data_IF_085281045045
#
_entry.id   IF_085281045045
#
_cell.length_a   1.000
_cell.length_b   1.000
_cell.length_c   1.000
_cell.angle_alpha   90.00
_cell.angle_beta   90.00
_cell.angle_gamma   90.00
#
_symmetry.space_group_name_H-M   'P 1'
#
loop_
_entity.id
_entity.type
_entity.pdbx_description
1 polymer ?
#
# COMPACT_ATOMS: atom_id res chain seq x y z
N UNK A 1 7.26 -9.73 -8.61
CA UNK A 1 7.70 -9.85 -9.69
C UNK A 1 7.06 -11.50 -9.99
N UNK A 2 6.05 -11.93 -11.46
CA UNK A 2 5.57 -13.03 -11.80
C UNK A 2 5.93 -13.22 -12.93
N UNK A 3 6.43 -14.46 -12.87
CA UNK A 3 6.59 -14.77 -14.32
C UNK A 3 5.46 -16.08 -14.88
N UNK A 4 5.18 -15.96 -15.95
CA UNK A 4 4.07 -16.48 -16.65
C UNK A 4 4.44 -17.46 -17.68
N UNK A 5 3.81 -18.73 -17.31
CA UNK A 5 4.55 -19.85 -18.75
C UNK A 5 2.72 -20.73 -19.13
N UNK A 6 3.01 -20.29 -20.56
CA UNK A 6 1.98 -21.44 -21.08
C UNK A 6 2.25 -22.02 -21.80
N UNK A 7 2.23 -23.73 -22.18
CA UNK A 7 1.95 -24.45 -23.08
C UNK A 7 0.90 -24.56 -23.96
N UNK A 8 1.32 -23.99 -25.42
CA UNK A 8 0.52 -23.37 -26.24
C UNK A 8 -1.07 -24.19 -26.13
N UNK A 9 -1.32 -25.94 -26.23
CA UNK A 9 -2.13 -26.73 -26.36
C UNK A 9 -2.57 -26.77 -25.31
N UNK A 10 -2.55 -26.79 -23.84
CA UNK A 10 -2.93 -27.27 -22.40
C UNK A 10 -3.72 -26.49 -21.91
N UNK A 11 -4.91 -26.58 -21.23
CA UNK A 11 -5.47 -25.74 -20.39
C UNK A 11 -4.71 -25.99 -19.08
N UNK A 12 -3.30 -25.35 -18.94
CA UNK A 12 -2.61 -25.37 -17.95
C UNK A 12 -1.61 -23.81 -18.32
N UNK A 13 -1.56 -23.49 -16.82
CA UNK A 13 -0.68 -22.22 -17.30
C UNK A 13 -0.10 -22.32 -15.89
N UNK A 14 1.90 -22.15 -15.65
CA UNK A 14 2.47 -22.02 -14.52
C UNK A 14 2.78 -20.69 -14.37
N UNK A 15 2.37 -19.94 -13.16
CA UNK A 15 2.85 -18.92 -12.61
C UNK A 15 3.78 -18.96 -11.59
N UNK A 16 5.21 -18.42 -11.55
CA UNK A 16 6.37 -17.98 -10.25
C UNK A 16 5.69 -16.63 -9.68
N UNK A 17 4.94 -16.90 -8.30
CA UNK A 17 5.05 -15.62 -7.50
C UNK A 17 6.10 -15.52 -6.26
N UNK A 18 6.45 -14.66 -6.16
CA UNK A 18 7.41 -14.17 -5.12
C UNK A 18 6.47 -13.59 -4.00
N UNK A 19 6.43 -14.20 -2.42
CA UNK A 19 6.18 -14.07 -1.35
C UNK A 19 6.67 -13.14 -0.26
N UNK A 20 5.56 -12.56 0.61
CA UNK A 20 6.15 -11.66 1.64
C UNK A 20 7.27 -11.73 1.96
N UNK A 21 7.87 -13.07 2.67
CA UNK A 21 9.32 -12.97 2.52
C UNK A 21 9.96 -13.44 1.81
N UNK A 22 10.13 -13.01 0.87
CA UNK A 22 11.37 -12.89 -0.22
C UNK A 22 11.36 -14.83 -1.18
N UNK A 23 10.49 -15.29 -0.29
CA UNK A 23 9.84 -17.04 -0.99
C UNK A 23 9.57 -17.32 -2.64
N UNK A 24 10.07 -18.07 -3.18
CA UNK A 24 9.10 -18.05 -4.49
C UNK A 24 8.39 -19.19 -4.21
N UNK A 25 7.10 -19.15 -4.92
CA UNK A 25 6.03 -20.42 -4.83
C UNK A 25 5.95 -20.58 -6.51
N UNK A 26 5.13 -21.69 -6.71
CA UNK A 26 4.94 -21.80 -7.82
C UNK A 26 3.09 -22.16 -7.92
N UNK A 27 2.16 -21.64 -8.60
CA UNK A 27 1.11 -21.43 -8.40
C UNK A 27 0.72 -22.15 -10.17
N UNK A 28 -0.33 -23.07 -10.28
CA UNK A 28 -0.86 -24.36 -11.01
C UNK A 28 -1.99 -23.64 -11.66
N UNK A 29 -2.42 -22.85 -12.40
CA UNK A 29 -4.44 -22.88 -13.07
C UNK A 29 -3.97 -23.84 -13.71
N UNK A 30 -4.75 -25.38 -13.51
CA UNK A 30 -5.43 -25.60 -14.36
C UNK A 30 -7.15 -26.70 -13.52
N UNK A 31 -7.51 -27.60 -14.17
CA UNK A 31 -8.62 -28.18 -13.45
C UNK A 31 -8.70 -28.08 -11.91
N UNK A 32 -7.67 -28.44 -10.96
CA UNK A 32 -7.57 -28.50 -9.68
C UNK A 32 -6.22 -27.60 -9.38
N UNK A 33 -6.81 -25.90 -9.26
CA UNK A 33 -5.91 -25.16 -8.73
C UNK A 33 -4.58 -25.08 -7.74
N UNK A 34 -3.45 -25.41 -7.89
CA UNK A 34 -2.39 -25.55 -7.05
C UNK A 34 -1.23 -24.68 -7.13
N UNK A 35 -0.75 -24.83 -5.61
CA UNK A 35 0.45 -24.24 -5.05
C UNK A 35 1.11 -24.61 -4.37
N UNK A 36 2.69 -24.31 -4.41
CA UNK A 36 3.72 -24.89 -3.89
C UNK A 36 3.75 -24.29 -1.93
N UNK A 37 2.53 -22.86 -2.01
CA UNK A 37 3.24 -22.72 -0.66
C UNK A 37 2.07 -23.52 0.36
N UNK A 38 3.09 -23.07 1.62
CA UNK A 38 2.74 -23.47 3.08
C UNK A 38 0.69 -23.64 3.26
N UNK A 39 0.39 -22.38 2.81
CA UNK A 39 -1.00 -22.25 3.27
C UNK A 39 -2.19 -23.24 2.43
N UNK A 40 -1.43 -23.53 1.13
CA UNK A 40 -2.36 -24.83 -0.15
C UNK A 40 -1.80 -26.40 0.98
N UNK A 41 -0.31 -26.71 0.66
CA UNK A 41 -0.34 -27.45 1.89
C UNK A 41 -1.15 -28.03 2.39
N UNK A 42 -1.75 -27.43 3.37
CA UNK A 42 -2.82 -27.90 5.10
C UNK A 42 -4.42 -27.72 4.17
N UNK A 43 -4.66 -27.71 2.51
CA UNK A 43 -5.97 -27.45 2.11
C UNK A 43 -6.67 -26.64 1.89
N UNK A 44 -6.07 -25.12 1.78
CA UNK A 44 -6.92 -24.25 1.45
C UNK A 44 -6.50 -23.78 0.27
N UNK A 45 -7.10 -22.27 -0.14
CA UNK A 45 -6.85 -21.56 -1.16
C UNK A 45 -5.88 -20.51 -0.88
N UNK A 46 -5.04 -20.42 -1.04
CA UNK A 46 -3.85 -19.71 -0.66
C UNK A 46 -4.18 -18.18 -1.38
N UNK A 47 -3.07 -17.41 -0.94
CA UNK A 47 -3.36 -15.89 -1.44
C UNK A 47 -2.83 -15.65 -2.41
N UNK A 48 -1.69 -16.86 -2.99
CA UNK A 48 -0.81 -16.91 -4.18
C UNK A 48 -2.10 -17.62 -5.51
N UNK A 49 -3.18 -18.16 -5.35
CA UNK A 49 -3.98 -18.88 -5.92
C UNK A 49 -4.93 -17.41 -6.08
N UNK A 50 -5.23 -16.94 -5.78
CA UNK A 50 -6.52 -15.91 -5.34
C UNK A 50 -5.50 -14.29 -6.21
N UNK A 51 -4.77 -14.30 -5.94
CA UNK A 51 -3.84 -13.22 -6.61
C UNK A 51 -3.72 -13.60 -7.88
N UNK A 52 -3.40 -15.01 -8.49
CA UNK A 52 -3.33 -15.17 -10.05
C UNK A 52 -4.57 -15.19 -10.26
N UNK A 53 -5.41 -15.61 -9.60
CA UNK A 53 -7.21 -15.07 -10.61
C UNK A 53 -7.22 -13.97 -10.78
N UNK A 54 -7.02 -13.11 -9.34
CA UNK A 54 -8.11 -11.93 -9.69
C UNK A 54 -7.13 -10.84 -10.18
N UNK A 55 -5.72 -10.97 -10.23
CA UNK A 55 -4.83 -9.93 -10.45
C UNK A 55 -4.03 -10.03 -11.85
N UNK A 56 -3.68 -11.49 -12.36
CA UNK A 56 -3.18 -11.87 -13.23
C UNK A 56 -3.95 -12.51 -14.21
N UNK A 57 -4.71 -12.85 -13.97
CA UNK A 57 -5.63 -13.58 -15.42
C UNK A 57 -7.55 -12.68 -14.72
N UNK A 58 -7.33 -12.14 -13.91
CA UNK A 58 -8.12 -10.49 -14.26
C UNK A 58 -9.90 -11.66 -14.15
N UNK A 59 -10.15 -12.89 -13.96
CA UNK A 59 -11.68 -13.31 -13.72
C UNK A 59 -12.16 -12.30 -12.64
N UNK A 60 -13.07 -12.37 -13.45
CA UNK A 60 -14.38 -11.83 -12.79
C UNK A 60 -14.95 -12.10 -11.42
N UNK A 61 -14.73 -10.66 -10.01
CA UNK A 61 -15.29 -11.75 -8.99
C UNK A 61 -16.92 -12.17 -9.32
N UNK A 62 -17.60 -11.59 -10.51
CA UNK A 62 -19.07 -12.40 -10.57
C UNK A 62 -19.17 -13.29 -11.25
N UNK A 63 -18.28 -13.97 -11.68
CA UNK A 63 -18.26 -15.53 -12.14
C UNK A 63 -18.19 -16.43 -11.13
N UNK A 64 -17.81 -16.51 -9.68
CA UNK A 64 -17.32 -17.06 -8.99
C UNK A 64 -15.97 -18.36 -9.00
N UNK A 65 -15.30 -17.99 -10.77
CA UNK A 65 -14.50 -19.69 -10.81
C UNK A 65 -12.87 -19.38 -9.63
N UNK A 66 -13.16 -18.04 -9.25
CA UNK A 66 -12.11 -17.91 -8.55
C UNK A 66 -11.90 -18.25 -7.14
N UNK A 67 -13.07 -19.09 -6.37
CA UNK A 67 -12.97 -19.43 -5.30
C UNK A 67 -13.50 -20.74 -5.59
N UNK A 68 -13.31 -20.97 -6.25
CA UNK A 68 -13.72 -22.78 -7.06
C UNK A 68 -12.66 -24.06 -6.84
N UNK A 69 -13.12 -25.00 -5.71
CA UNK A 69 -11.66 -25.99 -5.88
C UNK A 69 -11.26 -26.73 -7.07
N UNK A 70 -12.22 -27.03 -8.31
CA UNK A 70 -11.84 -27.53 -9.34
C UNK A 70 -12.87 -26.81 -10.32
N UNK A 71 -12.00 -26.54 -11.66
CA UNK A 71 -12.83 -26.16 -12.59
C UNK A 71 -12.85 -27.03 -13.46
N UNK A 72 -14.42 -26.41 -14.17
CA UNK A 72 -14.77 -27.40 -15.29
C UNK A 72 -13.48 -27.03 -16.56
N UNK A 73 -13.76 -27.95 -17.61
CA UNK A 73 -12.86 -28.09 -19.13
C UNK A 73 -13.10 -26.22 -19.51
N UNK A 74 -15.27 -25.77 -19.72
CA UNK A 74 -15.65 -24.59 -20.07
C UNK A 74 -14.74 -23.71 -19.86
N UNK A 75 -15.05 -23.54 -17.86
CA UNK A 75 -14.96 -22.46 -17.45
C UNK A 75 -13.09 -22.23 -17.25
N UNK A 76 -12.88 -23.18 -16.69
CA UNK A 76 -11.08 -23.22 -17.75
C UNK A 76 -10.93 -22.42 -18.67
N UNK A 77 -11.17 -22.92 -20.23
CA UNK A 77 -10.97 -22.45 -21.37
C UNK A 77 -11.36 -20.63 -21.33
N UNK A 78 -12.92 -20.27 -20.55
CA UNK A 78 -13.30 -19.11 -20.50
C UNK A 78 -12.19 -18.22 -20.12
N UNK A 79 -11.77 -18.65 -18.64
CA UNK A 79 -10.71 -17.75 -18.30
C UNK A 79 -9.29 -17.38 -19.12
N UNK A 80 -8.72 -18.29 -19.69
CA UNK A 80 -7.65 -18.18 -20.60
C UNK A 80 -8.53 -17.68 -22.15
N UNK A 81 -9.28 -17.43 -22.38
CA UNK A 81 -9.53 -16.35 -23.55
C UNK A 81 -9.99 -15.05 -23.04
N UNK A 82 -10.38 -15.18 -21.93
CA UNK A 82 -10.63 -13.53 -21.28
C UNK A 82 -9.19 -12.86 -20.68
N UNK A 83 -8.54 -14.01 -20.16
CA UNK A 83 -7.11 -13.59 -19.89
C UNK A 83 -6.24 -12.56 -20.43
N UNK A 84 -6.02 -11.29 -20.11
CA UNK A 84 -5.10 -10.65 -20.67
C UNK A 84 -3.61 -11.41 -20.85
N UNK A 85 -3.21 -10.53 -22.21
CA UNK A 85 -2.03 -11.35 -22.90
C UNK A 85 -0.99 -11.43 -21.88
N UNK A 86 0.19 -12.23 -21.16
CA UNK A 86 0.90 -12.35 -20.17
C UNK A 86 2.10 -10.93 -20.61
N UNK A 87 2.56 -10.38 -19.38
CA UNK A 87 3.16 -9.26 -19.59
C UNK A 87 4.28 -9.68 -20.32
N UNK A 88 5.00 -10.87 -20.36
CA UNK A 88 6.33 -11.38 -21.28
C UNK A 88 5.86 -11.54 -22.63
N UNK A 89 5.07 -11.58 -23.16
CA UNK A 89 4.34 -11.75 -24.28
C UNK A 89 4.07 -10.42 -25.14
N UNK A 90 3.50 -9.62 -24.37
CA UNK A 90 3.12 -7.87 -24.76
C UNK A 90 4.59 -6.95 -25.03
N UNK A 91 5.13 -6.83 -26.15
CA UNK A 91 6.21 -5.88 -26.49
C UNK A 91 5.74 -4.18 -25.50
N UNK A 92 5.31 -4.08 -24.37
CA UNK A 92 4.29 -2.81 -24.00
C UNK A 92 6.16 -1.92 -23.49
N UNK A 93 7.03 -2.64 -23.44
CA UNK A 93 8.60 -1.70 -23.10
C UNK A 93 8.42 -0.93 -24.60
N UNK A 94 9.23 0.55 -24.67
CA UNK A 94 9.66 1.07 -25.83
C UNK A 94 10.82 0.06 -26.51
N UNK A 95 11.49 -0.07 -28.07
CA UNK A 95 12.29 -0.70 -28.16
C UNK A 95 14.01 -0.77 -27.88
N UNK A 96 14.32 0.68 -27.52
CA UNK A 96 15.30 0.56 -26.68
C UNK A 96 15.60 -0.05 -25.18
N UNK A 97 14.62 0.31 -24.26
CA UNK A 97 14.18 -0.75 -23.23
C UNK A 97 13.92 -2.24 -23.05
N UNK A 98 13.31 -2.68 -24.11
CA UNK A 98 13.58 -3.59 -24.94
C UNK A 98 14.59 -4.69 -24.57
N UNK A 99 16.07 -4.24 -25.78
CA UNK A 99 17.18 -4.22 -26.10
C UNK A 99 17.65 -3.97 -25.20
N UNK A 100 17.86 -3.33 -24.35
CA UNK A 100 18.84 -3.01 -23.06
C UNK A 100 18.24 -3.74 -21.91
N UNK A 101 17.38 -4.09 -21.49
CA UNK A 101 17.10 -5.52 -20.74
C UNK A 101 17.54 -6.47 -21.32
N UNK A 102 17.53 -6.78 -22.36
CA UNK A 102 17.73 -8.03 -23.40
C UNK A 102 19.46 -8.26 -23.08
N UNK A 103 20.24 -6.68 -23.49
CA UNK A 103 21.36 -7.05 -23.13
C UNK A 103 22.07 -6.91 -21.75
N UNK A 104 21.29 -6.31 -21.14
CA UNK A 104 21.62 -6.46 -19.31
C UNK A 104 21.26 -7.87 -18.74
N UNK A 105 20.31 -8.47 -19.49
CA UNK A 105 19.91 -10.09 -18.63
C UNK A 105 20.44 -11.23 -19.52
N UNK A 106 20.59 -10.78 -20.53
CA UNK A 106 21.28 -11.97 -21.21
C UNK A 106 19.75 -12.73 -22.00
N UNK A 107 18.83 -12.62 -21.66
CA UNK A 107 17.59 -13.20 -22.19
C UNK A 107 16.85 -12.68 -23.69
N UNK A 108 16.67 -13.62 -24.50
CA UNK A 108 16.58 -13.39 -26.01
C UNK A 108 14.73 -12.82 -25.64
N UNK A 109 13.88 -11.98 -26.15
CA UNK A 109 12.92 -12.18 -26.25
C UNK A 109 12.05 -12.40 -28.08
N UNK A 110 11.05 -13.42 -27.47
CA UNK A 110 10.37 -13.74 -28.80
C UNK A 110 8.76 -12.96 -28.30
N UNK A 111 8.43 -12.81 -30.01
CA UNK A 111 7.49 -11.88 -30.33
C UNK A 111 6.97 -12.40 -31.23
N UNK A 112 5.46 -12.94 -30.66
CA UNK A 112 4.35 -13.50 -31.69
C UNK A 112 3.81 -12.42 -32.48
N UNK A 113 3.08 -12.39 -33.93
CA UNK A 113 2.79 -11.44 -34.96
C UNK A 113 1.45 -11.26 -33.97
N UNK A 114 0.95 -10.10 -34.64
CA UNK A 114 -0.18 -9.04 -33.74
C UNK A 114 -1.58 -9.75 -34.42
N UNK A 115 -2.30 -9.88 -33.44
CA UNK A 115 -3.87 -10.49 -33.73
C UNK A 115 -4.31 -9.34 -34.07
N UNK A 116 -5.42 -9.96 -35.31
CA UNK A 116 -7.04 -8.56 -35.33
C UNK A 116 -7.29 -8.13 -34.03
N UNK A 117 -7.60 -7.15 -34.50
CA UNK A 117 -8.63 -5.77 -33.28
C UNK A 117 -9.88 -6.73 -32.90
N UNK A 118 -9.49 -6.98 -31.50
CA UNK A 118 -10.72 -7.56 -30.67
C UNK A 118 -12.39 -6.66 -31.05
N UNK A 119 -13.26 -6.60 -31.34
CA UNK A 119 -14.72 -6.34 -31.35
C UNK A 119 -14.91 -5.57 -29.81
N UNK A 120 -15.93 -4.46 -30.05
CA UNK A 120 -16.41 -3.31 -29.04
C UNK A 120 -17.15 -4.19 -28.30
N UNK A 121 -17.15 -4.21 -26.82
CA UNK A 121 -17.41 -4.27 -25.63
C UNK A 121 -19.11 -3.60 -25.62
N UNK A 122 -20.21 -3.93 -25.59
CA UNK A 122 -21.13 -2.79 -24.82
C UNK A 122 -20.60 -1.83 -23.75
N UNK A 123 -21.20 -0.74 -23.68
CA UNK A 123 -21.01 -0.28 -22.67
C UNK A 123 -21.57 -0.80 -21.57
N UNK A 124 -21.14 -0.68 -20.14
CA UNK A 124 -21.65 -0.60 -19.33
C UNK A 124 -22.39 0.33 -18.34
N UNK A 125 -23.45 -0.29 -17.68
CA UNK A 125 -24.76 0.11 -17.16
C UNK A 125 -24.23 1.34 -16.36
N UNK A 126 -25.19 2.93 -16.64
CA UNK A 126 -24.49 3.81 -15.69
C UNK A 126 -25.54 3.63 -14.68
N UNK A 127 -24.78 3.88 -13.34
CA UNK A 127 -24.87 3.61 -12.17
C UNK A 127 -25.36 4.91 -11.65
N UNK A 128 -25.92 5.69 -12.80
CA UNK A 128 -26.35 7.44 -11.87
C UNK A 128 -27.86 7.46 -11.69
N UNK A 129 -28.64 5.91 -11.42
CA UNK A 129 -29.81 6.43 -11.15
C UNK A 129 -30.58 5.29 -9.95
N UNK A 130 -29.83 5.34 -8.86
CA UNK A 130 -30.56 4.29 -7.19
C UNK A 130 -31.19 5.83 -6.75
N UNK A 131 -31.94 6.36 -7.44
CA UNK A 131 -32.70 6.54 -6.19
C UNK A 131 -33.59 6.19 -5.24
N UNK A 132 -33.86 6.66 -4.10
CA UNK A 132 -34.55 6.56 -2.50
C UNK A 132 -34.35 5.39 -2.38
N UNK A 133 -33.24 5.11 -1.12
CA UNK A 133 -33.55 4.72 0.37
C UNK A 133 -33.85 5.70 1.80
N UNK A 134 -34.97 5.72 1.77
CA UNK A 134 -35.83 6.47 2.59
C UNK A 134 -35.00 6.83 3.72
N UNK A 135 -34.28 7.72 4.34
CA UNK A 135 -33.85 7.98 5.50
C UNK A 135 -34.30 8.91 6.73
N UNK A 136 -35.66 8.60 6.90
CA UNK A 136 -36.46 9.28 7.73
C UNK A 136 -37.26 8.11 9.09
N UNK A 137 -36.09 7.64 9.32
CA UNK A 137 -36.08 6.84 10.98
C UNK A 137 -35.50 7.42 12.25
N UNK A 138 -35.84 8.65 12.83
CA UNK A 138 -34.87 9.15 13.82
C UNK A 138 -35.86 8.66 15.38
N UNK A 139 -35.36 8.05 15.92
CA UNK A 139 -35.62 7.57 17.14
C UNK A 139 -35.94 8.90 18.56
N UNK A 140 -36.97 8.97 19.65
CA UNK A 140 -36.23 9.81 20.06
C UNK A 140 -36.17 10.49 21.58
N UNK A 141 -35.54 11.32 21.77
CA UNK A 141 -34.15 11.66 22.86
C UNK A 141 -35.52 12.13 23.84
N UNK A 142 -35.26 11.29 25.15
CA UNK A 142 -36.18 11.60 26.00
C UNK A 142 -35.11 12.27 27.41
N UNK A 143 -35.88 13.57 27.56
CA UNK A 143 -35.09 14.78 28.94
C UNK A 143 -34.88 14.09 30.26
N UNK A 144 -33.63 14.13 30.90
CA UNK A 144 -33.28 14.58 32.20
C UNK A 144 -32.97 16.20 32.77
N UNK A 145 -33.33 16.35 33.44
CA UNK A 145 -33.51 17.67 33.97
C UNK A 145 -32.35 17.87 35.28
N UNK A 146 -31.59 18.53 35.33
CA UNK A 146 -29.92 18.26 35.72
C UNK A 146 -30.26 19.01 37.28
N UNK A 147 -29.03 19.09 38.14
CA UNK A 147 -28.77 19.94 39.25
C UNK A 147 -27.15 20.58 39.22
N UNK A 148 -26.35 21.60 39.62
CA UNK A 148 -25.37 21.94 39.42
C UNK A 148 -25.18 21.78 41.23
N UNK A 149 -23.84 21.82 41.89
CA UNK A 149 -23.37 22.48 42.77
C UNK A 149 -21.46 22.64 42.44
N UNK A 150 -20.93 23.74 43.34
CA UNK A 150 -19.48 23.46 43.14
C UNK A 150 -18.09 22.94 43.70
N UNK A 151 -17.18 23.47 43.41
CA UNK A 151 -16.12 23.27 44.43
C UNK A 151 -14.66 22.93 43.86
N UNK A 152 -13.57 23.91 43.99
CA UNK A 152 -12.63 23.87 43.01
C UNK A 152 -11.18 22.84 43.90
N UNK A 153 -10.74 22.45 43.30
CA UNK A 153 -8.89 23.42 43.70
C UNK A 153 -7.74 22.48 42.57
N UNK A 154 -7.13 23.39 42.44
CA UNK A 154 -6.15 23.00 41.66
C UNK A 154 -4.78 22.78 41.62
N UNK A 155 -4.22 21.41 41.03
CA UNK A 155 -2.78 21.28 41.16
C UNK A 155 -2.02 20.98 39.97
N UNK A 156 -1.20 22.18 39.36
CA UNK A 156 -0.27 21.87 38.17
C UNK A 156 0.54 20.83 38.19
N UNK A 157 0.12 20.09 37.28
CA UNK A 157 1.69 19.41 36.62
C UNK A 157 1.93 19.35 35.17
N UNK A 158 2.86 19.80 34.54
CA UNK A 158 3.58 19.32 33.54
C UNK A 158 2.76 18.07 32.72
N UNK A 159 2.05 18.73 31.72
CA UNK A 159 1.31 18.85 30.44
C UNK A 159 2.38 17.59 29.89
N UNK A 160 1.27 16.28 29.97
CA UNK A 160 1.33 15.37 29.42
C UNK A 160 0.81 15.32 28.29
N UNK A 161 1.02 15.44 27.25
CA UNK A 161 0.35 15.56 25.45
C UNK A 161 -0.34 14.12 25.27
N UNK A 162 -0.57 12.89 26.42
CA UNK A 162 -0.86 12.17 25.72
C UNK A 162 -3.11 12.07 25.89
N UNK A 163 -2.96 11.69 24.47
CA UNK A 163 -4.64 11.77 24.84
C UNK A 163 -5.70 10.14 24.75
N UNK A 164 -5.86 10.07 25.57
CA UNK A 164 -6.72 9.41 26.07
C UNK A 164 -7.97 8.44 24.53
N UNK A 165 -7.67 7.35 24.64
CA UNK A 165 -8.89 7.04 23.30
C UNK A 165 -9.74 7.09 23.50
N UNK A 166 -11.15 7.76 22.59
CA UNK A 166 -12.70 7.86 22.58
C UNK A 166 -13.30 6.65 22.18
N UNK A 167 -14.30 6.37 22.40
CA UNK A 167 -15.16 5.26 21.65
C UNK A 167 -15.16 5.02 20.27
N UNK A 168 -14.84 5.54 19.86
CA UNK A 168 -13.91 5.86 18.03
C UNK A 168 -12.83 5.53 17.59
N UNK A 169 -11.84 5.59 18.72
CA UNK A 169 -10.56 5.58 18.51
C UNK A 169 -9.83 4.24 18.46
N UNK A 170 -9.98 3.85 17.49
CA UNK A 170 -9.29 2.19 17.41
C UNK A 170 -7.45 2.07 16.98
N UNK A 171 -7.43 1.01 17.22
CA UNK A 171 -5.76 0.80 17.43
C UNK A 171 -5.66 0.33 15.75
N UNK A 172 -5.19 1.50 14.97
CA UNK A 172 -4.66 0.68 13.32
C UNK A 172 -3.74 -0.39 13.00
N UNK A 173 -3.31 -1.11 14.21
CA UNK A 173 -2.72 -2.17 13.97
C UNK A 173 -3.43 -3.68 14.01
N UNK A 174 -4.36 -3.51 14.78
CA UNK A 174 -5.19 -4.69 15.08
C UNK A 174 -6.88 -4.17 14.54
N UNK A 175 -7.05 -3.02 14.77
CA UNK A 175 -8.47 -2.85 14.16
C UNK A 175 -9.76 -2.79 15.09
N UNK A 176 -8.89 -2.99 16.51
CA UNK A 176 -9.84 -3.11 17.89
C UNK A 176 -9.93 -1.72 18.31
N UNK A 177 -10.89 -1.83 18.88
CA UNK A 177 -11.56 -0.73 19.88
C UNK A 177 -10.46 -0.29 21.32
N UNK A 178 -10.04 1.09 21.38
CA UNK A 178 -8.30 1.45 22.80
C UNK A 178 -9.58 2.01 23.77
N UNK A 179 -10.62 1.92 23.65
CA UNK A 179 -11.47 3.03 25.03
C UNK A 179 -11.89 1.75 26.18
N UNK A 180 -11.58 2.27 27.33
CA UNK A 180 -11.85 1.41 28.36
C UNK A 180 -10.48 0.69 28.71
N UNK A 181 -9.55 1.38 27.86
CA UNK A 181 -8.52 -0.23 28.01
C UNK A 181 -7.27 0.45 29.06
N UNK A 182 -6.72 -0.31 30.10
CA UNK A 182 -5.32 0.63 31.16
C UNK A 182 -4.72 1.06 30.52
N UNK A 183 -4.62 2.01 31.02
CA UNK A 183 -3.04 3.06 30.32
C UNK A 183 -2.05 2.60 30.31
N UNK A 184 -1.72 1.25 31.06
CA UNK A 184 -0.70 0.35 31.32
C UNK A 184 -0.39 -0.50 30.15
N UNK A 185 -1.24 -0.58 29.40
CA UNK A 185 -1.36 -1.44 28.06
C UNK A 185 -1.40 -0.99 26.71
N UNK A 186 -1.10 0.47 26.92
CA UNK A 186 -1.10 1.67 25.57
C UNK A 186 0.17 2.13 25.72
N UNK A 187 0.68 2.37 24.61
CA UNK A 187 1.92 3.03 24.18
C UNK A 187 1.47 4.44 23.55
N UNK A 188 2.00 5.39 24.24
CA UNK A 188 1.39 6.81 23.55
C UNK A 188 2.78 7.42 22.79
N UNK A 189 2.14 8.06 21.39
CA UNK A 189 3.25 8.91 20.95
C UNK A 189 3.34 10.02 21.34
N UNK A 190 4.93 10.38 21.85
CA UNK A 190 4.79 11.44 22.19
C UNK A 190 4.83 12.98 21.35
N UNK A 191 4.62 12.58 20.45
CA UNK A 191 4.38 13.83 19.02
C UNK A 191 2.94 14.26 18.84
N UNK A 192 2.42 13.10 18.65
CA UNK A 192 0.48 12.88 18.45
C UNK A 192 -0.05 12.99 19.34
N UNK A 193 0.52 11.78 20.43
CA UNK A 193 -0.78 11.77 21.48
C UNK A 193 -1.01 10.82 21.41
N UNK A 194 -1.48 10.05 20.29
CA UNK A 194 -2.48 9.15 20.43
C UNK A 194 -1.66 7.48 20.66
N UNK A 195 -2.22 6.57 21.12
CA UNK A 195 -2.49 5.69 21.60
C UNK A 195 -2.43 4.55 20.94
N UNK A 196 -1.24 3.32 20.99
CA UNK A 196 -1.38 2.18 20.58
C UNK A 196 -1.27 0.81 21.36
N UNK A 197 -2.28 -0.22 21.82
CA UNK A 197 -1.47 -1.36 22.24
C UNK A 197 -0.27 -1.81 22.76
N UNK A 198 0.44 -1.95 23.71
CA UNK A 198 1.67 -2.46 24.19
C UNK A 198 2.26 -3.48 22.93
N UNK A 199 1.15 -4.80 22.82
CA UNK A 199 1.68 -5.80 21.75
C UNK A 199 1.47 -5.75 20.61
N UNK A 200 0.61 -4.77 20.14
CA UNK A 200 0.84 -4.31 18.78
C UNK A 200 1.70 -2.97 18.43
N UNK A 201 2.38 -2.56 19.21
CA UNK A 201 3.57 -1.95 19.42
C UNK A 201 4.86 -2.87 19.21
N UNK A 202 4.82 -4.00 20.32
CA UNK A 202 6.02 -4.82 19.94
C UNK A 202 5.99 -5.38 18.65
N UNK A 203 5.18 -6.03 18.19
CA UNK A 203 5.01 -6.75 16.53
C UNK A 203 5.20 -5.17 15.86
N UNK A 204 4.71 -4.19 15.36
CA UNK A 204 5.21 -3.06 15.00
C UNK A 204 6.59 -2.44 14.80
N UNK A 205 7.22 -2.55 16.03
CA UNK A 205 8.84 -2.40 16.40
C UNK A 205 9.86 -3.63 15.40
N UNK A 206 9.29 -5.05 15.88
CA UNK A 206 9.88 -5.75 15.47
C UNK A 206 9.70 -6.22 13.71
N UNK A 207 8.50 -6.06 13.17
CA UNK A 207 8.55 -5.68 11.59
C UNK A 207 9.55 -4.67 10.88
N UNK A 208 9.65 -3.26 11.87
CA UNK A 208 10.05 -2.29 11.23
C UNK A 208 12.28 -2.78 11.32
N UNK A 209 12.50 -3.26 12.51
CA UNK A 209 13.99 -3.73 12.89
C UNK A 209 14.22 -4.94 12.01
N UNK A 210 13.63 -6.09 11.13
CA UNK A 210 13.56 -6.76 11.04
C UNK A 210 14.24 -6.58 9.14
N UNK A 211 13.35 -4.88 9.14
CA UNK A 211 13.59 -4.72 7.25
C UNK A 211 14.42 -3.68 7.41
N UNK A 212 15.08 -3.28 8.44
CA UNK A 212 16.71 -2.57 9.04
C UNK A 212 15.74 -0.73 8.82
N UNK A 213 14.32 -0.87 9.26
CA UNK A 213 13.40 0.75 9.38
C UNK A 213 13.56 1.29 10.66
N UNK A 214 13.87 2.78 10.80
CA UNK A 214 13.75 3.17 11.87
C UNK A 214 12.24 3.20 12.38
N UNK A 215 12.13 3.16 14.40
CA UNK A 215 10.83 2.80 14.26
C UNK A 215 9.93 4.48 14.36
N UNK A 216 8.78 4.17 13.59
CA UNK A 216 7.74 5.23 13.24
C UNK A 216 6.31 4.99 14.19
N UNK A 217 5.92 6.61 14.40
CA UNK A 217 4.28 6.46 15.28
C UNK A 217 3.91 6.08 14.05
N UNK A 218 2.73 4.81 13.82
CA UNK A 218 1.60 4.93 12.96
C UNK A 218 1.12 6.11 12.25
N UNK A 219 0.65 6.88 13.26
CA UNK A 219 -0.48 7.87 12.88
C UNK A 219 0.43 9.11 12.50
N UNK A 220 1.49 9.40 12.89
CA UNK A 220 2.33 10.86 12.33
C UNK A 220 3.32 10.74 11.36
N UNK A 221 3.81 9.55 12.08
CA UNK A 221 5.10 8.75 11.31
C UNK A 221 6.88 9.42 11.56
N UNK A 222 6.29 10.09 12.55
CA UNK A 222 7.21 10.82 13.49
C UNK A 222 8.00 9.68 13.69
N UNK A 223 9.77 9.58 14.04
CA UNK A 223 10.64 8.83 14.48
C UNK A 223 10.12 8.57 15.98
N UNK A 224 9.99 7.28 16.83
CA UNK A 224 9.48 7.10 18.08
C UNK A 224 10.82 7.21 18.88
N UNK A 225 10.87 8.08 19.90
CA UNK A 225 11.26 8.61 20.70
C UNK A 225 10.81 7.30 21.66
N UNK A 226 12.14 6.87 22.17
CA UNK A 226 11.71 6.43 23.36
C UNK A 226 12.67 6.43 24.44
N UNK A 227 12.21 6.53 25.48
CA UNK A 227 12.87 7.26 27.33
C UNK A 227 13.27 6.39 27.55
N UNK A 228 14.61 6.82 27.60
CA UNK A 228 16.07 6.13 28.21
C UNK A 228 17.23 5.80 26.65
N UNK A 229 16.76 5.73 25.27
CA UNK A 229 17.89 6.06 24.58
C UNK A 229 18.20 7.43 24.17
N UNK A 230 19.85 7.70 24.76
CA UNK A 230 20.28 9.01 24.01
C UNK A 230 20.53 8.45 22.35
N UNK A 231 20.22 9.61 21.52
CA UNK A 231 20.27 9.33 20.56
C UNK A 231 21.24 9.93 19.73
N UNK A 232 21.45 9.11 18.38
CA UNK A 232 22.90 9.42 17.94
C UNK A 232 22.50 9.42 16.55
N UNK A 233 22.35 11.04 16.29
CA UNK A 233 22.43 11.21 14.86
C UNK A 233 23.37 11.38 13.99
N UNK A 234 22.90 11.20 12.64
CA UNK A 234 23.27 11.07 11.79
C UNK A 234 22.44 11.68 10.77
N UNK A 235 22.95 12.86 10.18
CA UNK A 235 22.43 13.59 9.15
C UNK A 235 23.28 13.28 7.52
N UNK A 236 22.39 13.16 6.17
CA UNK A 236 22.91 13.65 5.19
C UNK A 236 23.84 15.00 4.90
N UNK A 237 24.19 15.17 4.29
CA UNK A 237 24.41 15.02 2.83
C UNK A 237 25.58 14.79 1.63
N UNK A 238 25.49 14.31 0.63
CA UNK A 238 24.52 15.06 -0.26
C UNK A 238 26.10 15.42 -1.37
N UNK A 239 26.14 14.94 -2.86
CA UNK A 239 26.81 15.53 -3.97
C UNK A 239 26.49 14.86 -5.34
N UNK A 240 26.43 16.11 -6.49
CA UNK A 240 25.73 16.81 -7.59
C UNK A 240 26.31 15.72 -8.83
N UNK A 241 25.42 15.93 -9.73
CA UNK A 241 25.74 15.75 -11.05
C UNK A 241 27.06 15.30 -11.85
N UNK A 242 26.75 13.60 -12.84
CA UNK A 242 27.34 13.87 -13.86
C UNK A 242 25.94 13.53 -14.98
N UNK A 243 25.65 14.03 -16.03
CA UNK A 243 25.61 14.23 -17.04
C UNK A 243 26.49 13.44 -18.03
N UNK A 244 25.94 11.74 -17.99
CA UNK A 244 26.60 10.88 -18.31
C UNK A 244 26.01 9.65 -19.01
N UNK A 245 25.31 9.01 -20.02
CA UNK A 245 24.97 8.12 -20.60
C UNK A 245 23.50 7.67 -20.27
N UNK A 246 22.97 7.84 -21.49
CA UNK A 246 21.68 7.27 -21.26
C UNK A 246 21.16 5.60 -21.32
N UNK A 247 22.23 4.91 -20.89
CA UNK A 247 22.24 3.25 -20.45
C UNK A 247 21.54 3.11 -19.08
N UNK A 248 21.30 1.77 -19.18
CA UNK A 248 21.04 1.22 -17.73
C UNK A 248 22.08 0.96 -16.62
N UNK A 249 21.10 1.78 -15.47
CA UNK A 249 22.15 2.13 -14.41
C UNK A 249 22.07 0.92 -13.41
N UNK A 250 23.28 0.04 -12.91
CA UNK A 250 22.99 -0.57 -11.83
C UNK A 250 23.23 -0.31 -10.68
N UNK A 251 22.34 -0.73 -9.52
CA UNK A 251 22.82 0.29 -8.18
C UNK A 251 22.16 -0.59 -7.56
N UNK A 252 22.67 -1.02 -6.13
CA UNK A 252 22.17 -2.00 -5.38
C UNK A 252 21.84 -3.47 -5.44
N UNK A 253 22.52 -4.30 -6.34
CA UNK A 253 21.29 -5.10 -7.57
C UNK A 253 20.12 -4.70 -8.35
N UNK A 254 19.63 -3.07 -8.19
CA UNK A 254 18.40 -3.24 -9.14
C UNK A 254 18.96 -2.56 -10.50
N UNK A 255 17.96 -2.71 -11.53
CA UNK A 255 18.86 -2.31 -12.83
C UNK A 255 17.64 -1.34 -13.28
N UNK A 256 18.50 -0.03 -13.57
CA UNK A 256 17.34 1.03 -13.79
C UNK A 256 17.51 1.23 -15.54
N UNK A 257 15.88 1.47 -15.99
CA UNK A 257 15.85 1.45 -17.48
C UNK A 257 15.61 2.77 -17.99
N UNK A 258 15.21 3.68 -16.72
CA UNK A 258 14.90 5.15 -17.01
C UNK A 258 15.43 5.93 -17.43
N UNK A 259 16.38 5.49 -17.62
CA UNK A 259 16.96 6.42 -18.68
C UNK A 259 16.59 6.33 -19.77
N UNK A 260 17.12 4.60 -20.49
CA UNK A 260 17.05 4.74 -21.80
C UNK A 260 15.08 4.74 -22.11
N UNK A 261 14.30 4.80 -21.05
CA UNK A 261 12.81 5.24 -21.51
C UNK A 261 12.88 7.01 -21.68
N UNK A 262 13.80 7.45 -21.28
CA UNK A 262 13.89 8.89 -21.11
C UNK A 262 13.01 9.73 -19.90
N UNK A 263 12.94 8.97 -18.84
CA UNK A 263 12.55 9.26 -17.51
C UNK A 263 13.55 9.63 -16.70
N UNK A 264 13.09 11.12 -16.33
CA UNK A 264 14.01 11.66 -15.33
C UNK A 264 14.31 10.68 -14.03
N UNK A 265 15.11 10.38 -13.46
CA UNK A 265 15.36 9.99 -12.22
C UNK A 265 14.87 10.91 -10.96
N UNK A 266 15.26 12.31 -11.49
CA UNK A 266 14.38 13.30 -10.49
C UNK A 266 12.99 13.34 -10.51
N UNK A 267 12.41 13.02 -9.25
CA UNK A 267 10.54 13.30 -9.20
C UNK A 267 10.55 14.76 -9.37
N UNK A 268 9.45 15.02 -10.46
CA UNK A 268 8.79 15.77 -10.86
C UNK A 268 7.97 16.31 -9.34
N UNK A 269 8.46 17.48 -8.84
CA UNK A 269 7.61 18.24 -7.71
C UNK A 269 7.32 19.87 -8.38
N UNK A 270 7.08 19.84 -9.58
CA UNK A 270 6.95 21.59 -10.13
C UNK A 270 5.02 21.82 -9.77
N UNK A 271 4.26 20.89 -9.86
CA UNK A 271 3.18 20.61 -8.97
C UNK A 271 2.40 20.71 -8.05
N UNK A 272 3.78 20.55 -6.76
CA UNK A 272 3.50 20.77 -5.86
C UNK A 272 3.11 22.71 -5.19
N UNK A 273 2.26 21.80 -3.97
CA UNK A 273 1.82 23.36 -3.35
C UNK A 273 3.35 23.93 -2.97
N UNK A 274 4.36 24.86 -3.28
CA UNK A 274 4.80 25.89 -3.00
C UNK A 274 4.34 26.84 -2.23
N UNK A 275 4.28 26.32 -0.99
CA UNK A 275 3.72 27.61 0.01
C UNK A 275 4.59 28.71 0.36
N UNK A 276 4.78 29.63 0.75
CA UNK A 276 5.18 31.05 0.91
C UNK A 276 6.56 30.78 1.36
N UNK A 277 7.43 31.55 0.37
CA UNK A 277 8.74 31.34 0.95
C UNK A 277 9.19 31.75 2.10
N UNK A 278 9.70 31.43 3.34
CA UNK A 278 9.95 32.38 4.51
C UNK A 278 11.39 33.29 3.74
N UNK A 279 11.24 33.98 3.59
CA UNK A 279 12.46 35.17 2.92
C UNK A 279 12.09 36.72 3.15
N UNK A 280 11.28 37.05 3.83
CA UNK A 280 11.28 39.07 3.46
C UNK A 280 11.07 39.30 4.92
N UNK A 281 12.10 39.61 5.35
CA UNK A 281 12.50 40.75 6.75
C UNK A 281 11.28 41.65 6.49
N UNK A 282 9.93 41.85 7.32
CA UNK A 282 9.50 43.08 7.47
C UNK A 282 9.02 43.52 8.80
N UNK A 283 10.43 44.08 9.31
CA UNK A 283 10.26 45.09 10.80
C UNK A 283 9.04 45.91 10.50
N UNK A 284 8.26 45.90 11.65
CA UNK A 284 6.95 46.68 11.66
C UNK A 284 6.00 46.46 13.15
N UNK A 285 7.19 47.07 13.96
CA UNK A 285 6.35 47.09 15.31
C UNK A 285 5.28 48.08 15.49
N UNK A 286 4.34 48.11 15.82
CA UNK A 286 3.17 49.27 16.18
C UNK A 286 2.67 49.20 17.58
N UNK A 287 3.42 49.70 18.16
CA UNK A 287 3.30 50.12 19.52
C UNK A 287 1.52 50.59 19.04
N UNK A 288 0.83 50.22 20.14
CA UNK A 288 -0.33 50.74 20.51
C UNK A 288 -0.34 51.49 22.24
N UNK A 289 0.54 52.93 21.97
CA UNK A 289 0.35 53.99 23.31
C UNK A 289 -1.39 54.41 23.27
N UNK A 290 -1.77 54.25 24.51
CA UNK A 290 -2.30 55.37 24.84
C UNK A 290 -3.37 56.03 23.96
N UNK A 291 -5.22 55.94 24.03
CA UNK A 291 -5.82 56.61 24.06
C UNK A 291 -7.34 56.40 25.10
N UNK A 292 -6.09 57.41 26.14
CA UNK A 292 -7.45 57.67 27.16
C UNK A 292 -9.07 57.50 26.87
#
# INVERSE_FOLDING_TARGET
MVDRRRNGNELREEFSVLGSTGNVYTVTIDKVPSCTCPDFLKGNHCKHILFIFLKVLQVTQASGHWYQKALLTSELQDIFCQAPVAPNAIPVAPTGVREEFARATGRPIRVSPPHPPSTPHPPSPDYRNLDFIDLSVTPPRKKQKGKDKDGGKTKEKEEDKRKIPGPDDDCPICYEGMHEVDVKTLEFCTECGKAVHNECFGQWKSAARSKGHDITCVYCRTKWVFPGATASTSAAPGAGHAAGNAGARVSEGYLNLSGVAGLSPVRDTSSYYNGPRRGQRYYGYQDYDDLS
#
